data_IF_793947711046
#
_entry.id   IF_793947711046
#
_cell.length_a   1.000
_cell.length_b   1.000
_cell.length_c   1.000
_cell.angle_alpha   90.00
_cell.angle_beta   90.00
_cell.angle_gamma   90.00
#
_symmetry.space_group_name_H-M   'P 1'
#
loop_
_entity.id
_entity.type
_entity.pdbx_description
1 polymer ?
#
# COMPACT_ATOMS: atom_id res chain seq x y z
N UNK A 1 -29.90 -16.57 1.78
CA UNK A 1 -28.78 -15.62 3.01
C UNK A 1 -28.52 -14.56 2.37
N UNK A 2 -29.56 -13.63 2.93
CA UNK A 2 -29.82 -12.05 2.73
C UNK A 2 -28.66 -11.79 3.65
N UNK A 3 -27.12 -11.85 3.35
CA UNK A 3 -26.37 -10.72 3.66
C UNK A 3 -26.43 -9.13 2.99
N UNK A 4 -27.12 -8.72 4.17
CA UNK A 4 -27.19 -7.29 3.37
C UNK A 4 -25.25 -7.15 3.50
N UNK A 5 -25.52 -6.78 2.26
CA UNK A 5 -23.94 -5.93 2.05
C UNK A 5 -23.20 -4.81 2.21
N UNK A 6 -23.21 -4.60 3.93
CA UNK A 6 -22.82 -3.85 5.20
C UNK A 6 -21.31 -3.71 4.80
N UNK A 7 -20.63 -2.92 4.16
CA UNK A 7 -18.97 -2.90 3.36
C UNK A 7 -18.21 -3.48 4.56
N UNK A 8 -16.93 -4.49 4.69
CA UNK A 8 -16.79 -4.93 5.54
C UNK A 8 -15.65 -3.85 6.36
N UNK A 9 -15.28 -2.79 6.47
CA UNK A 9 -15.01 -1.53 7.01
C UNK A 9 -16.22 -0.92 7.88
N UNK A 10 -17.22 -0.94 7.40
CA UNK A 10 -17.83 -0.46 8.38
C UNK A 10 -18.28 -1.42 9.41
N UNK A 11 -18.13 -3.08 9.28
CA UNK A 11 -18.34 -3.82 10.28
C UNK A 11 -17.59 -4.02 11.03
N UNK A 12 -16.06 -3.50 10.55
CA UNK A 12 -14.68 -3.77 11.39
C UNK A 12 -14.94 -2.54 12.34
N UNK A 13 -15.58 -1.30 11.97
CA UNK A 13 -15.70 0.00 12.55
C UNK A 13 -16.34 -0.17 13.61
N UNK A 14 -17.25 -0.84 13.56
CA UNK A 14 -18.46 -0.93 14.30
C UNK A 14 -17.79 -1.95 15.20
N UNK A 15 -17.39 -2.73 15.01
CA UNK A 15 -16.80 -4.09 16.14
C UNK A 15 -15.77 -3.52 16.98
N UNK A 16 -14.94 -2.80 16.36
CA UNK A 16 -13.92 -2.07 17.13
C UNK A 16 -14.32 -1.29 18.47
N UNK A 17 -15.91 -0.95 18.54
CA UNK A 17 -16.35 0.11 19.46
C UNK A 17 -16.72 -0.57 20.48
N UNK A 18 -17.14 -2.19 20.30
CA UNK A 18 -17.86 -3.06 21.04
C UNK A 18 -16.71 -3.76 21.78
N UNK A 19 -15.44 -3.96 20.59
CA UNK A 19 -14.28 -4.27 21.64
C UNK A 19 -13.52 -3.67 22.47
N UNK A 20 -13.88 -2.22 22.27
CA UNK A 20 -12.98 -1.24 23.27
C UNK A 20 -14.07 -0.71 24.16
N UNK A 21 -15.11 -1.15 24.30
CA UNK A 21 -15.94 -1.85 25.34
C UNK A 21 -16.41 -2.25 26.08
N UNK A 22 -16.15 -3.68 25.25
CA UNK A 22 -15.16 -4.69 26.32
C UNK A 22 -14.08 -5.15 26.86
N UNK A 23 -13.16 -4.61 26.17
CA UNK A 23 -11.94 -4.35 26.85
C UNK A 23 -11.43 -3.59 28.18
N UNK A 24 -12.40 -2.52 28.39
CA UNK A 24 -12.82 -1.45 28.94
C UNK A 24 -13.40 -2.36 30.31
N UNK A 25 -13.95 -2.61 29.69
CA UNK A 25 -15.09 -3.57 31.08
C UNK A 25 -14.83 -4.54 31.88
N UNK A 26 -14.38 -5.65 30.88
CA UNK A 26 -13.51 -7.08 31.41
C UNK A 26 -12.43 -7.97 31.15
N UNK A 27 -11.29 -6.32 30.99
CA UNK A 27 -10.17 -6.66 30.71
C UNK A 27 -10.48 -7.38 28.96
N UNK A 28 -8.83 -8.08 28.85
CA UNK A 28 -8.84 -8.36 27.18
C UNK A 28 -8.74 -9.84 27.33
N UNK A 29 -9.20 -10.83 28.26
CA UNK A 29 -9.11 -12.43 28.57
C UNK A 29 -10.76 -13.05 27.74
N UNK A 30 -11.87 -12.21 27.66
CA UNK A 30 -12.74 -12.32 26.97
C UNK A 30 -12.34 -12.71 25.31
N UNK A 31 -11.39 -11.90 24.77
CA UNK A 31 -10.99 -12.15 23.44
C UNK A 31 -10.59 -14.01 23.12
N UNK A 32 -9.95 -14.38 24.39
CA UNK A 32 -10.18 -15.85 24.08
C UNK A 32 -10.95 -17.10 24.37
N UNK A 33 -12.04 -16.46 24.64
CA UNK A 33 -13.77 -17.12 24.93
C UNK A 33 -14.34 -16.59 24.14
N UNK A 34 -14.27 -15.59 23.13
CA UNK A 34 -15.18 -15.27 22.11
C UNK A 34 -14.51 -16.29 20.43
N UNK A 35 -16.17 -16.46 20.29
CA UNK A 35 -15.99 -17.82 19.06
C UNK A 35 -15.34 -16.88 17.90
N UNK A 36 -14.73 -17.90 17.32
CA UNK A 36 -13.56 -17.51 16.12
C UNK A 36 -14.13 -16.96 15.00
N UNK A 37 -13.88 -16.14 14.02
CA UNK A 37 -14.41 -15.84 12.96
C UNK A 37 -15.16 -14.65 12.97
N UNK A 38 -15.10 -13.78 14.21
CA UNK A 38 -16.11 -12.17 14.57
C UNK A 38 -15.23 -11.36 13.84
N UNK A 39 -15.50 -10.75 12.79
CA UNK A 39 -15.13 -9.78 12.14
C UNK A 39 -14.27 -8.99 12.77
N UNK A 40 -12.63 -8.32 12.96
CA UNK A 40 -11.96 -7.30 13.72
C UNK A 40 -11.44 -7.85 14.96
N UNK A 41 -12.03 -9.49 15.50
CA UNK A 41 -11.89 -9.22 17.12
C UNK A 41 -10.70 -9.67 17.20
N UNK A 42 -9.72 -10.16 15.91
CA UNK A 42 -7.72 -10.83 16.56
C UNK A 42 -6.88 -9.47 15.62
N UNK A 43 -7.96 -8.45 15.27
CA UNK A 43 -7.23 -7.18 14.30
C UNK A 43 -7.36 -5.84 14.16
N UNK A 44 -6.81 -5.23 14.93
CA UNK A 44 -6.88 -3.66 14.81
C UNK A 44 -7.06 -3.20 13.47
N UNK A 45 -8.41 -2.20 13.74
CA UNK A 45 -8.51 -1.35 12.04
C UNK A 45 -7.07 -1.49 11.15
N UNK A 46 -6.20 -1.19 12.11
CA UNK A 46 -5.01 -1.21 10.92
C UNK A 46 -4.24 -2.27 10.51
N UNK A 47 -4.79 -3.60 10.95
CA UNK A 47 -4.19 -4.76 10.31
C UNK A 47 -4.67 -5.58 9.03
N UNK A 48 -5.97 -4.84 8.60
CA UNK A 48 -6.17 -5.20 7.16
C UNK A 48 -5.00 -4.87 6.05
N UNK A 49 -3.97 -4.98 6.50
CA UNK A 49 -2.85 -5.32 5.20
C UNK A 49 -3.15 -5.75 4.15
N UNK A 50 -4.08 -5.93 3.60
CA UNK A 50 -4.63 -6.10 2.17
C UNK A 50 -4.02 -5.84 1.43
N UNK A 51 -3.55 -5.92 -0.27
CA UNK A 51 -3.43 -6.08 -1.22
C UNK A 51 -3.67 -4.09 -1.68
N UNK A 52 -5.05 -3.82 -1.52
CA UNK A 52 -5.13 -2.50 -1.21
C UNK A 52 -4.36 -1.92 0.08
N UNK A 53 -4.05 -1.63 1.14
CA UNK A 53 -3.29 -1.47 1.73
C UNK A 53 -2.02 -1.44 1.47
N UNK A 54 -1.41 -2.38 0.82
CA UNK A 54 -0.36 -2.22 0.43
C UNK A 54 0.20 -1.44 -0.95
N UNK A 55 -1.10 -1.25 -1.52
CA UNK A 55 -0.35 -0.58 -2.76
C UNK A 55 -0.66 0.70 -2.63
N UNK A 56 -1.96 1.15 -1.73
CA UNK A 56 -1.73 2.56 -0.90
C UNK A 56 -0.15 2.95 -0.02
N UNK A 57 -0.20 1.97 0.64
CA UNK A 57 1.15 2.41 1.20
C UNK A 57 2.39 2.49 0.45
N UNK A 58 2.63 1.54 -0.27
CA UNK A 58 3.72 2.18 -1.49
C UNK A 58 3.40 3.20 -2.24
N UNK A 59 2.18 3.88 -2.51
CA UNK A 59 2.25 5.00 -3.46
C UNK A 59 2.56 6.22 -2.60
N UNK A 60 1.74 6.01 -1.06
CA UNK A 60 2.54 6.79 -0.06
C UNK A 60 3.87 7.18 0.24
N UNK A 61 4.28 6.39 0.08
CA UNK A 61 6.24 6.40 0.00
C UNK A 61 6.74 6.91 -0.61
N UNK A 62 6.36 6.01 -1.82
CA UNK A 62 6.86 6.21 -3.45
C UNK A 62 6.92 7.91 -3.82
N UNK A 63 7.82 8.36 -2.82
CA UNK A 63 7.96 9.74 -3.63
C UNK A 63 8.85 10.34 -5.04
N UNK A 64 8.43 11.07 -5.47
CA UNK A 64 8.98 11.43 -7.05
C UNK A 64 10.54 11.88 -6.30
N UNK A 65 11.73 11.77 -7.06
CA UNK A 65 12.83 12.45 -6.62
C UNK A 65 12.65 13.85 -7.17
N UNK A 66 13.36 14.92 -6.46
CA UNK A 66 13.15 16.29 -6.43
C UNK A 66 14.18 16.60 -7.64
N UNK A 67 15.82 15.83 -7.65
CA UNK A 67 16.68 15.90 -8.73
C UNK A 67 16.20 15.09 -10.02
N UNK A 68 15.53 14.69 -9.97
CA UNK A 68 14.89 14.11 -11.30
C UNK A 68 13.79 14.67 -11.72
N UNK A 69 12.72 15.30 -10.63
CA UNK A 69 11.90 16.03 -10.78
C UNK A 69 12.30 17.24 -11.91
N UNK A 70 13.58 18.15 -11.49
CA UNK A 70 14.35 19.31 -12.30
C UNK A 70 14.50 18.87 -13.30
N UNK A 71 14.87 17.58 -13.56
CA UNK A 71 15.24 17.32 -15.25
C UNK A 71 14.38 16.58 -15.83
N UNK A 72 13.12 16.54 -15.65
CA UNK A 72 12.32 16.27 -16.22
C UNK A 72 12.16 14.11 -16.87
N UNK A 73 12.48 14.11 -15.35
CA UNK A 73 12.81 12.31 -15.69
C UNK A 73 11.83 11.58 -15.30
N UNK A 74 11.34 10.73 -16.63
CA UNK A 74 10.10 10.17 -16.43
C UNK A 74 10.53 8.18 -15.91
N UNK A 75 9.84 7.28 -15.35
CA UNK A 75 10.02 5.94 -15.67
C UNK A 75 9.13 4.96 -15.26
N UNK A 76 9.64 3.81 -15.95
CA UNK A 76 8.57 3.09 -15.58
C UNK A 76 9.40 1.70 -15.23
N UNK A 77 9.14 0.74 -14.24
CA UNK A 77 9.65 -0.12 -13.42
C UNK A 77 8.67 -1.21 -12.75
N UNK A 78 9.31 -2.30 -13.15
CA UNK A 78 8.87 -3.95 -12.96
C UNK A 78 9.90 -4.47 -11.78
N UNK A 79 8.97 -4.63 -10.65
CA UNK A 79 9.66 -4.88 -9.62
C UNK A 79 9.14 -6.23 -9.07
N UNK A 80 10.01 -7.45 -8.95
CA UNK A 80 9.23 -8.36 -8.28
C UNK A 80 9.51 -8.36 -7.24
N UNK A 81 8.62 -9.07 -6.02
CA UNK A 81 8.74 -9.49 -4.66
C UNK A 81 8.10 -10.74 -4.62
N UNK A 82 8.45 -11.31 -3.03
CA UNK A 82 7.92 -12.69 -2.52
C UNK A 82 7.13 -12.21 -1.36
N UNK A 83 6.06 -12.85 -0.99
CA UNK A 83 5.58 -12.91 0.39
C UNK A 83 5.82 -14.36 1.04
N UNK A 84 6.20 -13.96 1.99
CA UNK A 84 6.37 -15.01 2.94
C UNK A 84 5.55 -16.22 3.60
N UNK A 85 5.11 -17.11 4.29
CA UNK A 85 4.03 -18.01 4.72
C UNK A 85 4.14 -17.15 6.08
N UNK A 86 4.88 -16.02 6.09
CA UNK A 86 4.05 -15.16 7.91
C UNK A 86 3.72 -13.97 6.99
N UNK A 87 3.09 -13.47 5.80
CA UNK A 87 2.71 -12.36 5.29
C UNK A 87 3.69 -11.28 5.24
N UNK A 88 5.25 -11.87 5.43
CA UNK A 88 5.72 -10.58 5.41
C UNK A 88 6.41 -10.39 3.82
N UNK A 89 6.48 -9.19 3.41
CA UNK A 89 7.25 -8.75 1.41
C UNK A 89 8.52 -9.11 1.86
N UNK A 90 9.45 -9.91 1.40
CA UNK A 90 11.09 -9.95 1.35
C UNK A 90 11.06 -9.82 -0.21
N UNK A 91 12.50 -9.76 -0.50
CA UNK A 91 13.64 -9.56 -1.37
C UNK A 91 12.98 -9.04 -2.89
N UNK A 92 12.60 -7.85 -2.41
CA UNK A 92 12.11 -7.01 -3.62
C UNK A 92 13.14 -6.59 -4.94
N UNK A 93 13.06 -6.75 -6.25
CA UNK A 93 13.66 -6.59 -7.22
C UNK A 93 13.30 -6.14 -8.53
N UNK A 94 13.89 -5.58 -8.47
CA UNK A 94 13.91 -4.31 -10.11
C UNK A 94 14.03 -5.48 -11.26
N UNK A 95 12.84 -6.21 -11.61
CA UNK A 95 13.68 -6.87 -13.02
C UNK A 95 13.91 -5.93 -14.51
N UNK A 96 13.08 -4.86 -14.68
CA UNK A 96 12.91 -4.10 -15.85
C UNK A 96 12.92 -2.42 -14.73
N UNK A 97 13.41 -1.62 -15.57
CA UNK A 97 13.52 -0.22 -15.27
C UNK A 97 13.98 0.94 -16.23
N UNK A 98 13.10 1.70 -16.81
CA UNK A 98 13.54 2.60 -18.19
C UNK A 98 14.42 3.86 -17.57
N UNK A 99 14.52 3.91 -16.06
CA UNK A 99 15.30 5.22 -16.16
C UNK A 99 15.78 4.20 -14.82
N UNK A 100 17.29 4.16 -14.56
CA UNK A 100 17.90 3.44 -13.13
C UNK A 100 17.88 4.40 -12.18
N UNK A 101 17.72 5.92 -12.59
CA UNK A 101 18.20 6.99 -11.22
C UNK A 101 16.72 6.73 -10.85
N UNK A 102 15.79 6.34 -10.32
CA UNK A 102 14.59 5.92 -9.77
C UNK A 102 14.50 4.51 -9.12
N UNK A 103 15.87 3.79 -9.50
CA UNK A 103 15.69 2.51 -8.33
C UNK A 103 15.66 2.49 -6.90
N UNK A 104 16.84 3.40 -6.69
CA UNK A 104 17.00 3.62 -5.00
C UNK A 104 15.25 4.22 -4.76
N UNK A 105 14.19 5.07 -5.00
CA UNK A 105 13.41 5.58 -4.80
C UNK A 105 12.16 4.74 -4.24
N UNK A 106 12.36 3.46 -5.25
CA UNK A 106 11.33 2.40 -5.40
C UNK A 106 11.64 1.63 -4.47
N UNK A 107 12.84 1.13 -4.35
CA UNK A 107 13.14 0.39 -3.22
C UNK A 107 13.00 0.56 -2.12
N UNK A 108 12.88 2.14 -1.66
CA UNK A 108 13.16 2.75 -0.55
C UNK A 108 11.61 2.61 0.44
N UNK A 109 10.85 2.85 -0.95
CA UNK A 109 9.19 2.65 -0.86
C UNK A 109 9.51 1.08 0.01
N UNK A 110 9.48 -0.12 -0.90
CA UNK A 110 9.37 -1.27 -0.40
C UNK A 110 9.66 -1.43 1.16
N UNK A 111 10.87 -1.19 1.56
CA UNK A 111 11.50 -1.04 2.87
C UNK A 111 10.13 -0.68 4.36
N UNK A 112 9.20 0.25 3.67
CA UNK A 112 8.26 0.54 5.10
C UNK A 112 7.24 -0.62 4.68
N UNK A 113 7.11 -1.49 3.77
CA UNK A 113 6.09 -2.35 3.75
C UNK A 113 6.47 -3.82 3.82
N UNK A 114 8.15 -4.13 3.77
CA UNK A 114 8.80 -5.08 4.31
C UNK A 114 8.94 -5.48 6.15
N UNK A 115 8.63 -4.50 6.43
CA UNK A 115 8.92 -4.96 8.13
C UNK A 115 7.40 -4.72 9.25
N UNK A 116 6.28 -5.02 7.98
CA UNK A 116 4.94 -5.42 8.36
C UNK A 116 3.88 -6.61 8.08
N UNK A 117 3.77 -7.59 8.41
CA UNK A 117 2.90 -8.80 8.14
C UNK A 117 1.77 -8.32 7.33
N UNK A 118 1.42 -8.70 6.31
CA UNK A 118 0.51 -8.29 5.05
C UNK A 118 -0.49 -9.76 5.33
N UNK A 119 -1.55 -9.60 4.34
CA UNK A 119 -2.50 -10.46 4.16
C UNK A 119 -2.68 -10.63 2.62
N UNK A 120 -1.51 -10.53 2.11
CA UNK A 120 -0.82 -11.01 0.44
C UNK A 120 -0.66 -12.30 0.53
N UNK A 121 -1.20 -13.69 -0.20
CA UNK A 121 -1.03 -14.59 -0.43
C UNK A 121 0.58 -15.02 -0.71
N UNK A 122 1.18 -15.74 0.33
CA UNK A 122 2.59 -16.20 -0.16
C UNK A 122 3.01 -16.81 -1.72
N UNK A 123 4.05 -16.49 -2.02
CA UNK A 123 4.52 -16.54 -3.36
C UNK A 123 4.98 -15.35 -3.86
N UNK A 124 5.82 -15.58 -5.35
CA UNK A 124 6.32 -14.39 -5.87
C UNK A 124 5.18 -13.81 -6.57
N UNK A 125 5.38 -12.29 -6.90
CA UNK A 125 4.53 -11.49 -7.56
C UNK A 125 5.29 -10.47 -8.43
N UNK A 126 4.57 -9.49 -8.99
CA UNK A 126 5.27 -8.36 -9.94
C UNK A 126 4.48 -7.44 -9.78
N UNK A 127 5.07 -5.79 -9.32
CA UNK A 127 4.13 -4.81 -9.25
C UNK A 127 4.65 -3.82 -10.41
N UNK A 128 4.12 -3.38 -10.77
CA UNK A 128 4.50 -1.84 -11.89
C UNK A 128 3.92 -0.42 -11.26
N UNK A 129 5.59 -0.11 -11.59
CA UNK A 129 5.47 1.54 -10.42
C UNK A 129 5.76 2.46 -11.58
N UNK A 130 5.46 3.59 -11.88
CA UNK A 130 5.21 4.46 -12.77
C UNK A 130 5.37 5.75 -12.08
N UNK A 131 6.46 6.73 -12.73
CA UNK A 131 6.77 8.01 -12.26
C UNK A 131 6.41 8.85 -13.09
N UNK A 132 5.64 9.97 -13.11
CA UNK A 132 4.87 10.10 -14.29
C UNK A 132 5.23 12.20 -13.70
N UNK A 133 6.04 12.89 -14.77
CA UNK A 133 6.35 14.69 -14.29
C UNK A 133 4.38 14.96 -13.87
N UNK A 134 3.35 14.75 -15.01
CA UNK A 134 2.21 15.22 -14.35
C UNK A 134 1.06 14.37 -14.37
N UNK A 135 -0.42 14.83 -14.13
CA UNK A 135 -1.56 13.83 -14.25
C UNK A 135 -2.26 13.93 -16.19
N UNK A 136 -1.57 14.35 -16.59
CA UNK A 136 -2.04 14.53 -18.29
C UNK A 136 -1.29 13.81 -19.05
N UNK A 137 0.01 13.19 -18.43
CA UNK A 137 0.44 11.90 -19.31
C UNK A 137 0.01 10.66 -19.55
N UNK A 138 0.27 10.03 -20.72
CA UNK A 138 -0.48 8.59 -20.69
C UNK A 138 0.17 7.69 -19.86
N UNK A 139 -1.29 7.14 -18.93
CA UNK A 139 -0.89 6.36 -17.84
C UNK A 139 -0.28 5.09 -18.76
N UNK A 140 0.34 4.02 -18.53
CA UNK A 140 0.70 2.53 -18.71
C UNK A 140 -0.49 1.87 -18.18
N UNK A 141 -0.90 0.69 -19.22
CA UNK A 141 -2.60 0.60 -17.85
C UNK A 141 -2.20 -0.63 -16.98
N UNK A 142 -1.04 -1.20 -16.98
CA UNK A 142 -0.53 -2.56 -16.08
C UNK A 142 -0.13 -1.69 -14.63
N UNK A 143 0.04 -0.45 -15.10
CA UNK A 143 0.16 0.38 -13.83
C UNK A 143 -0.62 0.21 -12.34
N UNK A 144 0.32 -0.09 -11.51
CA UNK A 144 -0.12 -0.57 -10.16
C UNK A 144 0.09 0.48 -9.24
N UNK A 145 1.23 0.82 -9.25
CA UNK A 145 1.34 2.27 -8.43
C UNK A 145 1.99 3.57 -9.27
N UNK A 146 1.26 4.72 -9.20
CA UNK A 146 1.38 5.80 -10.04
C UNK A 146 2.16 6.63 -9.08
N UNK A 147 3.10 7.21 -9.15
CA UNK A 147 3.46 8.68 -8.64
C UNK A 147 3.55 9.87 -9.74
N UNK A 148 2.93 10.96 -9.37
CA UNK A 148 3.18 12.09 -9.90
C UNK A 148 3.75 13.00 -9.49
N UNK A 149 4.64 13.25 -10.33
CA UNK A 149 6.13 14.64 -9.79
C UNK A 149 5.30 16.00 -10.08
N UNK A 150 4.03 16.67 -10.35
CA UNK A 150 3.86 17.65 -9.86
C UNK A 150 2.18 17.72 -10.01
N UNK A 151 1.77 18.21 -9.64
CA UNK A 151 0.10 18.36 -9.06
C UNK A 151 -0.48 19.51 -9.80
N UNK A 152 -1.79 19.91 -10.73
CA UNK A 152 -1.82 20.69 -11.45
C UNK A 152 -1.21 22.30 -10.98
N UNK A 153 -1.40 22.47 -9.27
CA UNK A 153 -1.21 23.81 -8.67
C UNK A 153 0.39 23.75 -8.67
N UNK A 154 0.93 22.59 -8.72
CA UNK A 154 2.69 22.86 -8.77
C UNK A 154 3.59 23.44 -10.02
N UNK A 155 2.67 23.51 -11.18
CA UNK A 155 3.54 24.08 -12.37
C UNK A 155 4.44 24.70 -11.98
N UNK A 156 5.39 24.77 -12.16
CA UNK A 156 6.07 26.29 -12.38
C UNK A 156 5.69 27.26 -13.48
N UNK A 157 5.16 28.38 -12.68
CA UNK A 157 4.62 29.43 -13.78
C UNK A 157 6.08 29.56 -14.50
N UNK A 158 6.54 29.23 -15.94
CA UNK A 158 7.26 29.53 -17.13
C UNK A 158 7.05 31.16 -16.92
N UNK A 159 7.82 32.39 -16.00
CA UNK A 159 7.93 33.59 -16.45
C UNK A 159 8.99 33.33 -18.03
N UNK A 160 7.87 33.92 -18.78
CA UNK A 160 8.67 34.36 -20.35
C UNK A 160 9.43 35.44 -20.15
#
# INVERSE_FOLDING_TARGET
DCYLGVPNHLLTAYNQVVFDYLDKKFGTSWRKEAPKGIFGLDKSLDEFRDYKWFIKTLHKESKYPVKLLSKRKECLLRIEYAVDSNGYVVQPKIISCSNRSFRKTALDAFKKVMNVPTLLKAGKDTLVVQYKLDSSATVNPDTDVLVIGYTPCDKPILMK
#
